data_IF_410860417422
#
_entry.id   IF_410860417422
#
_cell.length_a   1.000
_cell.length_b   1.000
_cell.length_c   1.000
_cell.angle_alpha   90.00
_cell.angle_beta   90.00
_cell.angle_gamma   90.00
#
_symmetry.space_group_name_H-M   'P 1'
#
loop_
_entity.id
_entity.type
_entity.pdbx_description
1 polymer ?
#
# COMPACT_ATOMS: atom_id res chain seq x y z
N UNK A 1 16.29 6.62 21.15
CA UNK A 1 15.53 6.95 22.23
C UNK A 1 15.43 7.14 23.94
N UNK A 2 15.51 5.62 24.00
CA UNK A 2 15.65 5.10 25.81
C UNK A 2 17.20 6.11 26.26
N UNK A 3 18.16 6.48 25.55
CA UNK A 3 19.28 6.72 25.75
C UNK A 3 19.19 8.26 25.91
N UNK A 4 18.41 9.06 25.37
CA UNK A 4 18.21 10.46 25.53
C UNK A 4 18.81 11.23 24.24
N UNK A 5 18.38 10.23 23.04
CA UNK A 5 18.50 10.99 22.37
C UNK A 5 17.37 11.58 21.18
N UNK A 6 16.82 12.74 21.30
CA UNK A 6 15.98 13.47 20.97
C UNK A 6 16.19 13.16 19.13
N UNK A 7 16.49 13.30 18.63
CA UNK A 7 16.55 12.82 17.02
C UNK A 7 17.38 12.46 16.49
N UNK A 8 17.21 11.47 15.72
CA UNK A 8 18.19 10.65 15.06
C UNK A 8 17.75 10.50 13.60
N UNK A 9 18.90 9.96 12.82
CA UNK A 9 18.75 9.59 11.59
C UNK A 9 20.03 8.88 10.85
N UNK A 10 19.98 7.59 9.95
CA UNK A 10 20.70 7.34 9.37
C UNK A 10 20.14 6.87 7.86
N UNK A 11 21.68 6.92 7.07
CA UNK A 11 21.35 6.09 5.81
C UNK A 11 21.52 5.06 5.95
N UNK A 12 20.81 3.38 5.98
CA UNK A 12 20.75 2.37 6.33
C UNK A 12 20.98 1.65 5.23
N UNK A 13 22.03 0.33 5.14
CA UNK A 13 21.85 -0.66 4.35
C UNK A 13 20.70 -1.42 4.88
N UNK A 14 19.51 -2.11 3.97
CA UNK A 14 18.73 -2.89 4.58
C UNK A 14 18.69 -4.27 3.98
N UNK A 15 18.28 -4.92 4.59
CA UNK A 15 18.18 -6.52 4.23
C UNK A 15 16.35 -6.98 3.98
N UNK A 16 16.05 -7.54 2.84
CA UNK A 16 15.06 -8.56 3.01
C UNK A 16 14.37 -9.47 2.44
N UNK A 17 14.32 -10.61 2.85
CA UNK A 17 13.88 -11.84 2.56
C UNK A 17 12.72 -11.53 2.15
N UNK A 18 12.29 -11.32 0.56
CA UNK A 18 11.05 -11.04 -0.37
C UNK A 18 10.99 -11.63 -1.64
N UNK A 19 10.01 -11.25 -2.64
CA UNK A 19 10.33 -11.60 -4.02
C UNK A 19 10.53 -10.28 -4.32
N UNK A 20 11.15 -10.23 -5.57
CA UNK A 20 11.49 -9.79 -6.40
C UNK A 20 10.93 -8.79 -7.35
N UNK A 21 10.93 -8.00 -7.13
CA UNK A 21 9.42 -6.59 -7.77
C UNK A 21 9.97 -5.37 -8.91
N UNK A 22 9.47 -5.26 -9.63
CA UNK A 22 10.07 -3.62 -9.92
C UNK A 22 10.78 -2.71 -8.92
N UNK A 23 9.99 -2.28 -8.34
CA UNK A 23 10.15 -1.44 -6.80
C UNK A 23 10.45 -1.99 -5.84
N UNK A 24 10.95 -3.45 -5.52
CA UNK A 24 11.62 -3.95 -4.37
C UNK A 24 13.12 -4.72 -4.93
N UNK A 25 13.96 -5.10 -4.07
CA UNK A 25 15.05 -5.87 -4.71
C UNK A 25 15.10 -6.00 -2.65
N UNK A 26 15.94 -7.36 -2.26
CA UNK A 26 16.50 -7.78 -1.28
C UNK A 26 17.49 -6.98 -0.44
N UNK A 27 18.41 -6.75 -1.14
CA UNK A 27 19.14 -5.44 -0.80
C UNK A 27 18.81 -3.95 -1.62
N UNK A 28 18.23 -3.10 -0.46
CA UNK A 28 17.89 -1.23 -0.52
C UNK A 28 18.72 -0.54 0.77
N UNK A 29 18.39 0.94 0.40
CA UNK A 29 18.85 2.25 0.75
C UNK A 29 17.88 2.43 1.60
N UNK A 30 18.02 3.05 3.15
CA UNK A 30 16.84 3.56 3.88
C UNK A 30 17.74 4.82 4.34
N UNK A 31 16.66 5.98 4.47
CA UNK A 31 16.90 6.86 5.31
C UNK A 31 15.85 7.02 6.40
N UNK A 32 16.46 6.26 7.30
CA UNK A 32 15.82 6.13 8.61
C UNK A 32 15.62 7.25 9.72
N UNK A 33 14.46 7.33 10.25
CA UNK A 33 14.63 8.70 11.22
C UNK A 33 13.64 8.55 12.42
N UNK A 34 13.91 8.63 13.64
CA UNK A 34 13.27 8.87 14.65
C UNK A 34 13.36 10.18 15.76
N UNK A 35 12.21 10.08 16.45
CA UNK A 35 12.22 11.49 16.73
C UNK A 35 11.29 11.32 18.13
N UNK A 36 11.95 11.97 19.35
CA UNK A 36 11.00 12.20 20.47
C UNK A 36 9.90 12.95 20.82
N UNK A 37 9.34 12.97 21.66
CA UNK A 37 8.36 13.64 21.92
C UNK A 37 7.45 14.34 20.96
N UNK A 38 6.98 13.47 19.72
CA UNK A 38 6.47 14.46 18.89
C UNK A 38 4.96 13.29 18.38
N UNK A 39 3.63 14.08 17.59
CA UNK A 39 2.69 13.36 16.93
C UNK A 39 3.12 13.12 16.18
N UNK A 40 1.54 12.48 15.36
CA UNK A 40 1.68 12.21 14.10
C UNK A 40 2.23 13.60 13.27
N UNK A 41 1.44 14.67 13.14
CA UNK A 41 1.58 15.89 12.50
C UNK A 41 3.34 16.26 12.42
N UNK A 42 3.56 16.44 13.99
CA UNK A 42 5.03 16.36 13.95
C UNK A 42 6.35 15.93 12.77
N UNK A 43 6.11 14.89 12.83
CA UNK A 43 6.67 13.81 12.05
C UNK A 43 6.51 13.99 10.23
N UNK A 44 5.07 14.15 10.31
CA UNK A 44 4.72 14.57 8.81
C UNK A 44 5.08 15.76 8.56
N UNK A 45 5.14 16.67 9.08
CA UNK A 45 5.30 18.29 8.66
C UNK A 45 6.79 18.06 8.78
N UNK A 46 7.92 17.78 9.07
CA UNK A 46 8.95 17.91 9.17
C UNK A 46 9.45 16.58 7.50
N UNK A 47 8.91 15.57 7.40
CA UNK A 47 9.30 14.73 6.37
C UNK A 47 8.98 15.55 5.08
N UNK A 48 7.66 15.92 5.12
CA UNK A 48 7.32 17.40 3.78
C UNK A 48 8.30 18.24 3.88
N UNK A 49 8.75 18.77 4.55
CA UNK A 49 9.95 19.88 4.91
C UNK A 49 11.44 19.21 4.38
N UNK A 50 11.80 17.85 4.50
CA UNK A 50 12.44 17.22 3.60
C UNK A 50 12.58 16.87 2.30
N UNK A 51 11.38 16.20 2.08
CA UNK A 51 10.91 16.38 0.62
C UNK A 51 10.55 17.41 -0.13
N UNK A 52 10.62 18.41 0.38
CA UNK A 52 10.27 19.64 -0.57
C UNK A 52 11.72 20.34 -0.77
N UNK A 53 12.03 20.58 0.13
CA UNK A 53 14.04 21.31 0.17
C UNK A 53 14.70 19.77 -0.76
N UNK A 54 14.42 18.53 -1.20
CA UNK A 54 15.39 17.76 -1.54
C UNK A 54 14.63 17.70 -3.41
N UNK A 55 13.25 17.83 -3.22
CA UNK A 55 13.05 17.95 -5.13
C UNK A 55 12.96 19.43 -5.78
N UNK A 56 13.22 20.11 -4.61
CA UNK A 56 13.50 22.15 -5.40
C UNK A 56 15.00 22.03 -5.34
N UNK A 57 15.70 21.28 -4.54
CA UNK A 57 17.68 21.59 -4.74
C UNK A 57 17.86 21.09 -5.50
N UNK A 58 17.42 19.30 -6.48
CA UNK A 58 18.02 18.56 -6.96
C UNK A 58 17.51 18.46 -8.19
N UNK A 59 15.65 18.61 -8.21
CA UNK A 59 15.12 18.98 -9.66
C UNK A 59 15.07 20.02 -9.74
N UNK A 60 14.63 21.16 -9.50
CA UNK A 60 14.54 22.25 -9.11
C UNK A 60 12.56 22.34 -9.38
N UNK A 61 12.13 21.37 -8.60
CA UNK A 61 10.64 21.24 -8.55
C UNK A 61 10.21 21.77 -7.13
N UNK A 62 9.35 22.91 -7.01
CA UNK A 62 9.12 23.28 -5.66
C UNK A 62 7.41 22.76 -5.70
N UNK A 63 7.69 22.01 -4.55
CA UNK A 63 6.23 20.79 -3.70
C UNK A 63 5.57 21.73 -2.69
N UNK A 64 4.43 21.57 -3.33
CA UNK A 64 3.22 22.16 -2.27
C UNK A 64 3.21 21.55 -1.16
N UNK A 65 3.22 22.03 -0.07
CA UNK A 65 3.00 21.22 1.00
C UNK A 65 1.83 22.46 1.96
N UNK A 66 0.73 21.78 2.94
CA UNK A 66 0.85 20.68 3.80
C UNK A 66 0.42 19.65 2.55
N UNK A 67 1.07 18.27 2.64
CA UNK A 67 0.04 16.91 1.78
C UNK A 67 -0.68 16.90 2.20
N UNK A 68 -1.75 16.24 1.39
CA UNK A 68 -3.20 15.80 1.85
C UNK A 68 -3.39 14.85 2.26
N UNK A 69 -4.03 14.55 3.11
CA UNK A 69 -3.78 13.25 4.20
C UNK A 69 -5.26 12.63 3.33
N UNK A 70 -5.63 11.25 3.30
CA UNK A 70 -6.59 10.19 3.32
C UNK A 70 -6.40 8.73 3.99
N UNK A 71 -7.09 8.89 4.65
CA UNK A 71 -7.74 7.45 5.50
C UNK A 71 -7.20 6.26 4.48
N UNK A 72 -6.67 5.58 5.13
CA UNK A 72 -6.84 4.32 4.40
C UNK A 72 -8.16 3.77 3.56
N UNK A 73 -9.66 4.15 4.93
CA UNK A 73 -10.54 3.16 4.11
C UNK A 73 -11.12 4.29 3.40
N UNK A 74 -10.59 5.98 2.87
CA UNK A 74 -11.10 6.00 2.04
C UNK A 74 -9.90 6.00 0.83
N UNK A 75 -8.92 5.59 1.22
CA UNK A 75 -7.53 5.50 0.03
C UNK A 75 -8.46 4.10 -0.89
N UNK A 76 -8.88 3.08 -0.36
CA UNK A 76 -9.13 1.72 -0.41
C UNK A 76 -11.02 1.91 -0.98
N UNK A 77 -11.72 2.47 -1.01
CA UNK A 77 -12.68 2.74 -1.16
C UNK A 77 -12.63 3.65 -2.47
N UNK A 78 -12.12 4.41 -2.36
CA UNK A 78 -12.05 5.22 -3.67
C UNK A 78 -11.30 5.05 -4.75
N UNK A 79 -9.98 4.32 -4.51
CA UNK A 79 -8.94 3.70 -5.63
C UNK A 79 -8.51 2.42 -5.24
N UNK A 80 -8.84 1.63 -4.65
CA UNK A 80 -8.40 0.35 -4.42
C UNK A 80 -7.51 0.45 -4.29
N UNK A 81 -6.15 1.21 -3.41
CA UNK A 81 -5.36 0.49 -3.08
C UNK A 81 -4.51 1.63 -2.11
N UNK A 82 -3.63 1.18 -0.95
CA UNK A 82 -3.43 1.69 0.31
C UNK A 82 -2.28 3.04 -0.48
N UNK A 83 -1.84 2.93 -1.62
CA UNK A 83 -1.25 3.94 -2.46
C UNK A 83 -1.45 4.34 -3.41
N UNK A 84 -2.59 5.22 -3.70
CA UNK A 84 -3.32 5.75 -4.65
C UNK A 84 -2.71 6.60 -5.29
N UNK A 85 -2.69 6.18 -6.63
CA UNK A 85 -2.35 7.24 -7.86
C UNK A 85 -3.53 8.46 -8.14
N UNK A 86 -3.37 9.15 -7.94
CA UNK A 86 -3.95 10.32 -8.05
C UNK A 86 -3.90 11.74 -8.69
N UNK A 87 -3.02 11.06 -9.66
CA UNK A 87 -2.99 12.44 -10.99
C UNK A 87 -3.78 12.32 -11.74
N UNK A 88 -4.62 11.21 -12.14
CA UNK A 88 -5.96 11.33 -12.83
C UNK A 88 -7.18 10.40 -12.04
N UNK A 89 -8.29 10.57 -12.65
CA UNK A 89 -9.55 10.04 -11.92
C UNK A 89 -9.80 8.64 -12.11
N UNK A 90 -10.72 8.28 -12.47
CA UNK A 90 -11.32 6.71 -12.98
C UNK A 90 -11.35 6.46 -11.12
N UNK A 91 -12.11 7.05 -10.41
CA UNK A 91 -12.42 6.47 -8.74
C UNK A 91 -13.66 5.63 -9.03
N UNK A 92 -13.74 4.62 -8.01
CA UNK A 92 -14.25 3.38 -7.80
C UNK A 92 -15.51 3.88 -7.56
N UNK A 93 -16.98 3.51 -7.68
CA UNK A 93 -18.12 3.90 -7.39
C UNK A 93 -18.74 2.56 -6.65
N UNK A 94 -19.48 2.49 -5.54
CA UNK A 94 -19.82 1.85 -4.92
C UNK A 94 -21.51 1.50 -5.42
N UNK A 95 -21.93 1.04 -6.14
CA UNK A 95 -23.12 0.65 -6.69
C UNK A 95 -24.07 -0.94 -5.97
N UNK A 96 -23.29 -1.32 -5.29
CA UNK A 96 -23.79 -2.42 -4.48
C UNK A 96 -25.32 -2.24 -3.76
N UNK A 97 -25.67 -1.30 -3.59
CA UNK A 97 -27.69 -0.63 -2.74
C UNK A 97 -28.53 -0.75 -4.00
N UNK A 98 -27.73 -0.05 -5.64
CA UNK A 98 -28.52 -0.14 -6.74
C UNK A 98 -28.67 -1.61 -7.12
N UNK A 99 -27.59 -2.60 -7.24
CA UNK A 99 -27.58 -3.71 -7.73
C UNK A 99 -28.18 -4.86 -6.84
N UNK A 100 -28.55 -4.55 -5.34
CA UNK A 100 -29.12 -5.22 -4.56
C UNK A 100 -29.70 -6.71 -5.19
N UNK A 101 -30.60 -6.20 -5.36
CA UNK A 101 -31.69 -6.87 -6.45
C UNK A 101 -31.84 -7.84 -7.91
N UNK A 102 -30.58 -6.91 -8.10
CA UNK A 102 -30.73 -6.98 -9.92
C UNK A 102 -30.79 -8.85 -10.21
N UNK A 103 -31.36 -8.89 -11.06
CA UNK A 103 -31.74 -10.15 -12.12
C UNK A 103 -29.91 -10.95 -12.35
N UNK A 104 -29.03 -10.22 -12.25
CA UNK A 104 -27.77 -10.82 -12.79
C UNK A 104 -27.06 -11.59 -11.23
N UNK A 105 -27.48 -12.96 -11.26
CA UNK A 105 -27.00 -13.77 -10.44
C UNK A 105 -25.56 -13.83 -9.59
N UNK A 106 -24.28 -13.13 -10.42
CA UNK A 106 -23.07 -12.52 -10.15
C UNK A 106 -23.30 -11.97 -8.75
N UNK A 107 -23.91 -10.31 -9.14
CA UNK A 107 -24.09 -9.66 -8.18
C UNK A 107 -24.70 -9.86 -7.28
N UNK A 108 -25.90 -10.49 -7.12
CA UNK A 108 -26.99 -10.57 -6.06
C UNK A 108 -26.42 -11.50 -5.25
N UNK A 109 -25.40 -12.84 -5.87
CA UNK A 109 -24.54 -13.97 -4.84
C UNK A 109 -23.02 -12.67 -4.23
N UNK A 110 -22.64 -12.15 -4.78
CA UNK A 110 -21.76 -11.71 -4.27
C UNK A 110 -22.46 -10.65 -2.98
N UNK A 111 -22.98 -9.76 -3.24
CA UNK A 111 -24.08 -8.96 -2.08
C UNK A 111 -24.43 -9.71 -1.01
N UNK A 112 -25.06 -10.57 -1.39
CA UNK A 112 -26.09 -12.00 -0.12
C UNK A 112 -24.78 -12.69 0.56
N UNK A 113 -23.66 -12.42 0.39
CA UNK A 113 -22.41 -13.36 1.03
C UNK A 113 -21.57 -12.11 1.19
N UNK A 114 -22.22 -10.68 1.57
CA UNK A 114 -21.64 -9.78 2.15
C UNK A 114 -20.59 -9.25 1.58
N UNK A 115 -20.52 -8.75 0.62
CA UNK A 115 -19.38 -8.26 -0.83
C UNK A 115 -20.09 -6.94 -0.81
N UNK A 116 -19.44 -6.77 -2.33
CA UNK A 116 -20.09 -5.60 -2.61
C UNK A 116 -19.39 -5.31 -4.04
N UNK A 117 -20.89 -4.33 -4.83
CA UNK A 117 -20.41 -4.11 -6.81
C UNK A 117 -19.49 -3.20 -6.66
N UNK A 118 -18.60 -2.85 -7.40
CA UNK A 118 -17.98 -1.45 -7.69
C UNK A 118 -17.95 -1.07 -9.26
N UNK A 119 -17.50 0.19 -9.32
CA UNK A 119 -17.54 0.40 -10.71
C UNK A 119 -16.50 1.11 -10.77
N UNK A 120 -15.46 1.36 -12.05
CA UNK A 120 -14.75 2.65 -12.62
C UNK A 120 -15.70 2.92 -14.02
N UNK A 121 -16.25 4.49 -13.97
CA UNK A 121 -16.65 4.97 -14.81
C UNK A 121 -15.49 5.73 -16.08
N UNK A 122 -15.32 5.05 -17.06
CA UNK A 122 -14.30 5.33 -17.97
C UNK A 122 -14.75 6.48 -18.71
N UNK A 123 -14.55 7.35 -18.17
CA UNK A 123 -15.25 8.91 -19.10
C UNK A 123 -14.95 9.19 -20.22
N UNK A 124 -15.44 8.50 -21.36
CA UNK A 124 -15.32 9.49 -22.52
C UNK A 124 -14.22 8.02 -23.65
N UNK A 125 -13.99 7.17 -22.66
CA UNK A 125 -13.08 6.29 -23.52
C UNK A 125 -13.89 4.91 -23.88
N UNK A 126 -14.77 5.16 -24.80
CA UNK A 126 -15.65 4.06 -25.62
C UNK A 126 -14.83 3.72 -26.61
N UNK A 127 -14.53 4.99 -27.62
CA UNK A 127 -13.64 4.97 -28.63
C UNK A 127 -12.08 3.87 -28.40
N UNK A 128 -11.13 4.07 -27.03
CA UNK A 128 -10.32 3.61 -27.25
C UNK A 128 -10.40 2.12 -26.29
N UNK A 129 -11.07 1.73 -25.77
CA UNK A 129 -11.80 0.65 -24.69
C UNK A 129 -13.04 -0.36 -25.81
N UNK A 130 -11.99 -0.97 -26.91
CA UNK A 130 -12.74 -1.46 -27.50
C UNK A 130 -13.19 -2.88 -26.95
N UNK A 131 -14.34 -3.63 -27.33
CA UNK A 131 -14.40 -5.03 -26.98
C UNK A 131 -12.71 -6.16 -26.80
N UNK A 132 -11.99 -5.84 -27.79
CA UNK A 132 -11.23 -6.34 -27.12
C UNK A 132 -9.82 -5.87 -26.48
N UNK A 133 -9.98 -4.67 -26.24
CA UNK A 133 -9.03 -3.98 -25.20
C UNK A 133 -9.79 -4.66 -23.78
N UNK A 134 -11.28 -4.45 -23.62
CA UNK A 134 -11.85 -4.71 -22.53
C UNK A 134 -11.70 -6.29 -22.22
N UNK A 135 -11.89 -7.47 -23.32
CA UNK A 135 -11.26 -8.44 -23.01
C UNK A 135 -9.77 -8.88 -22.30
N UNK A 136 -8.87 -7.88 -22.50
CA UNK A 136 -7.63 -7.72 -22.25
C UNK A 136 -8.14 -7.64 -20.38
N UNK A 137 -8.69 -6.60 -20.38
CA UNK A 137 -9.00 -5.68 -19.17
C UNK A 137 -9.49 -7.06 -18.26
N UNK A 138 -10.20 -7.82 -18.86
CA UNK A 138 -10.43 -9.23 -17.61
C UNK A 138 -9.44 -10.33 -17.65
N UNK A 139 -8.62 -10.09 -18.20
CA UNK A 139 -7.55 -10.77 -17.67
C UNK A 139 -6.39 -10.39 -16.24
N UNK A 140 -6.54 -8.81 -16.74
CA UNK A 140 -6.15 -8.14 -15.75
C UNK A 140 -6.86 -8.11 -14.26
N UNK A 141 -8.30 -7.89 -13.96
CA UNK A 141 -9.15 -8.62 -13.35
C UNK A 141 -8.74 -9.88 -12.63
N UNK A 142 -8.66 -10.89 -13.59
CA UNK A 142 -8.55 -12.08 -12.66
C UNK A 142 -7.35 -12.35 -12.15
N UNK A 143 -5.81 -11.67 -12.34
CA UNK A 143 -4.58 -11.56 -11.98
C UNK A 143 -4.50 -11.25 -10.80
N UNK A 144 -5.66 -10.58 -9.98
CA UNK A 144 -5.92 -9.94 -8.61
C UNK A 144 -7.27 -10.32 -8.17
N UNK A 145 -7.45 -11.89 -8.67
CA UNK A 145 -8.56 -12.85 -7.97
C UNK A 145 -10.09 -12.47 -8.72
N UNK A 146 -10.43 -11.61 -8.95
CA UNK A 146 -11.83 -11.11 -9.59
C UNK A 146 -12.11 -12.92 -10.34
N UNK A 147 -13.13 -12.81 -10.21
CA UNK A 147 -13.69 -14.14 -11.21
C UNK A 147 -14.53 -13.46 -12.50
N UNK A 148 -13.78 -12.31 -12.84
CA UNK A 148 -14.83 -11.83 -14.29
C UNK A 148 -14.89 -10.27 -14.15
N UNK A 149 -14.96 -9.91 -14.98
CA UNK A 149 -15.60 -7.94 -15.25
C UNK A 149 -16.55 -8.26 -15.86
N UNK A 150 -17.65 -7.42 -15.42
CA UNK A 150 -18.55 -7.49 -16.37
C UNK A 150 -18.43 -5.47 -16.88
N UNK A 151 -18.97 -5.24 -17.85
CA UNK A 151 -19.19 -4.16 -18.40
C UNK A 151 -20.24 -3.51 -19.60
N UNK A 152 -20.26 -2.50 -19.49
CA UNK A 152 -21.33 -1.46 -20.20
C UNK A 152 -20.87 -0.39 -21.26
N UNK A 153 -20.89 -0.36 -22.36
CA UNK A 153 -20.43 0.61 -23.05
C UNK A 153 -21.27 1.32 -23.95
N UNK A 154 -21.06 2.39 -23.45
CA UNK A 154 -21.86 3.64 -23.93
C UNK A 154 -21.53 4.09 -25.61
N UNK A 155 -22.23 4.12 -26.87
CA UNK A 155 -21.96 4.70 -27.86
C UNK A 155 -22.51 5.75 -28.55
N UNK A 156 -22.45 6.33 -29.57
CA UNK A 156 -23.37 6.88 -30.34
C UNK A 156 -24.45 5.92 -30.84
N UNK A 157 -24.02 4.47 -31.42
CA UNK A 157 -24.81 3.64 -31.73
C UNK A 157 -25.94 2.77 -31.45
N UNK A 158 -25.46 2.97 -29.91
CA UNK A 158 -26.64 2.25 -28.81
C UNK A 158 -25.42 1.97 -27.61
N UNK A 159 -26.46 0.81 -26.77
CA UNK A 159 -25.56 0.26 -25.74
C UNK A 159 -25.47 -1.21 -25.75
N UNK A 160 -23.99 -1.86 -25.56
CA UNK A 160 -23.04 -3.14 -25.64
C UNK A 160 -22.40 -3.27 -23.66
N UNK A 161 -23.45 -4.40 -23.02
CA UNK A 161 -23.00 -4.54 -22.04
C UNK A 161 -23.58 -6.05 -21.67
N UNK A 162 -22.34 -6.24 -20.84
CA UNK A 162 -22.63 -8.31 -20.88
C UNK A 162 -23.36 -8.48 -19.71
N UNK A 163 -23.84 -7.76 -18.93
CA UNK A 163 -24.59 -7.77 -17.96
C UNK A 163 -26.34 -7.18 -17.92
N UNK A 164 -26.46 -5.83 -18.47
CA UNK A 164 -27.87 -5.07 -18.82
C UNK A 164 -29.01 -5.60 -18.82
N UNK A 165 -28.64 -7.12 -19.99
CA UNK A 165 -30.19 -7.31 -20.23
C UNK A 165 -30.48 -7.91 -18.77
N UNK A 166 -29.89 -8.28 -18.04
CA UNK A 166 -30.48 -9.16 -16.80
C UNK A 166 -31.29 -7.61 -15.85
N UNK A 167 -31.21 -6.45 -16.12
CA UNK A 167 -31.49 -5.31 -14.89
C UNK A 167 -33.00 -4.99 -15.93
N UNK A 168 -33.28 -4.58 -14.87
CA UNK A 168 -35.07 -3.85 -15.06
C UNK A 168 -34.22 -2.68 -15.48
N UNK A 169 -35.61 -2.14 -16.46
CA UNK A 169 -35.40 -0.30 -16.94
C UNK A 169 -35.09 0.93 -15.66
N UNK A 170 -35.71 0.27 -14.91
CA UNK A 170 -35.21 1.16 -13.29
C UNK A 170 -33.84 0.68 -12.92
N UNK A 171 -33.36 -0.40 -12.93
CA UNK A 171 -31.80 -0.66 -12.32
C UNK A 171 -30.98 0.26 -13.41
N UNK A 172 -31.04 -0.25 -14.73
CA UNK A 172 -30.13 0.59 -16.12
C UNK A 172 -30.23 1.93 -15.55
N UNK A 173 -31.83 2.50 -15.10
CA UNK A 173 -31.46 4.33 -15.12
C UNK A 173 -30.95 4.45 -13.79
N UNK A 174 -30.90 3.92 -12.46
CA UNK A 174 -30.79 3.72 -11.45
C UNK A 174 -29.18 3.81 -11.58
N UNK A 175 -28.23 2.58 -12.14
CA UNK A 175 -27.09 2.42 -12.03
C UNK A 175 -26.42 3.63 -12.89
N UNK A 176 -26.97 3.81 -14.43
CA UNK A 176 -26.46 5.18 -15.38
C UNK A 176 -26.31 6.49 -14.55
N UNK A 177 -27.25 6.66 -13.74
CA UNK A 177 -27.56 7.72 -12.73
C UNK A 177 -26.20 7.67 -11.55
N UNK A 178 -25.88 6.87 -11.13
CA UNK A 178 -25.21 6.69 -9.85
C UNK A 178 -23.60 6.48 -10.49
N UNK A 179 -23.48 5.91 -11.74
CA UNK A 179 -22.20 6.22 -12.29
C UNK A 179 -22.10 7.61 -13.10
N UNK A 180 -23.05 8.45 -12.89
CA UNK A 180 -23.13 9.47 -13.98
C UNK A 180 -22.45 9.49 -15.31
N UNK A 181 -23.07 8.24 -15.84
CA UNK A 181 -22.74 7.77 -17.45
C UNK A 181 -23.16 8.12 -18.21
N UNK A 182 -22.34 8.76 -19.16
CA UNK A 182 -23.04 9.29 -20.81
C UNK A 182 -22.39 8.59 -21.91
N UNK A 183 -22.91 9.32 -23.00
CA UNK A 183 -22.73 8.26 -24.17
C UNK A 183 -21.00 8.54 -24.52
N UNK A 184 -20.22 7.47 -24.79
CA UNK A 184 -18.99 7.86 -24.95
C UNK A 184 -18.33 7.21 -23.63
N UNK A 185 -18.73 6.73 -22.61
CA UNK A 185 -17.96 6.25 -21.67
C UNK A 185 -17.81 4.78 -21.65
N UNK A 186 -17.68 4.28 -20.49
CA UNK A 186 -17.32 2.64 -20.67
C UNK A 186 -17.85 2.01 -19.11
N UNK A 187 -18.33 1.63 -18.35
CA UNK A 187 -18.52 1.23 -17.21
C UNK A 187 -17.68 0.04 -16.91
N UNK A 188 -16.91 -0.12 -16.40
CA UNK A 188 -16.19 -1.31 -15.78
C UNK A 188 -16.29 -2.14 -14.33
N UNK A 189 -17.43 -3.04 -14.07
CA UNK A 189 -18.11 -3.28 -12.93
C UNK A 189 -17.15 -4.68 -12.46
N UNK A 190 -16.83 -4.62 -11.47
CA UNK A 190 -16.12 -6.14 -10.67
C UNK A 190 -17.30 -6.63 -9.26
N UNK A 191 -17.47 -7.53 -8.85
CA UNK A 191 -18.24 -7.53 -7.72
C UNK A 191 -17.94 -9.31 -7.14
N UNK A 192 -17.46 -9.28 -5.77
CA UNK A 192 -17.31 -10.90 -5.35
C UNK A 192 -17.01 -10.47 -3.89
N UNK A 193 -17.52 -11.76 -3.34
CA UNK A 193 -17.78 -11.77 -1.76
C UNK A 193 -17.00 -10.79 -0.75
N UNK A 194 -15.76 -11.07 -1.15
CA UNK A 194 -13.99 -10.50 -0.89
C UNK A 194 -14.08 -9.08 -1.23
N UNK A 195 -14.64 -7.99 -0.64
CA UNK A 195 -14.31 -6.50 -0.75
C UNK A 195 -12.56 -6.14 -1.01
N UNK A 196 -11.95 -7.15 -0.27
CA UNK A 196 -10.59 -6.90 -0.90
C UNK A 196 -10.01 -6.97 -2.56
N UNK A 197 -10.51 -8.41 -2.63
CA UNK A 197 -10.77 -8.62 -4.22
C UNK A 197 -11.33 -7.57 -5.10
N UNK A 198 -12.40 -7.00 -5.05
CA UNK A 198 -12.99 -5.91 -5.62
C UNK A 198 -12.02 -4.56 -5.68
N UNK A 199 -11.35 -4.54 -4.95
CA UNK A 199 -10.84 -3.48 -4.42
C UNK A 199 -9.12 -3.65 -5.13
N UNK A 200 -8.67 -4.82 -4.96
CA UNK A 200 -7.50 -5.07 -5.71
C UNK A 200 -8.31 -5.17 -7.46
N UNK A 201 -8.65 -5.66 -7.68
CA UNK A 201 -8.93 -5.57 -9.65
C UNK A 201 -9.18 -4.21 -9.75
N UNK A 202 -9.92 -3.61 -9.18
CA UNK A 202 -10.67 -2.60 -9.52
C UNK A 202 -9.17 -1.59 -9.51
N UNK A 203 -8.57 -1.41 -8.35
CA UNK A 203 -7.35 -0.54 -8.25
C UNK A 203 -6.36 -0.79 -9.86
N UNK A 204 -6.29 -2.32 -9.62
CA UNK A 204 -5.13 -2.19 -10.94
C UNK A 204 -6.08 -1.89 -12.33
N UNK A 205 -7.01 -2.48 -12.60
CA UNK A 205 -7.89 -1.47 -13.40
C UNK A 205 -8.34 -0.27 -13.77
N UNK A 206 -8.08 0.27 -12.94
CA UNK A 206 -7.36 2.00 -12.84
C UNK A 206 -6.41 2.04 -13.44
N UNK A 207 -5.42 1.89 -13.37
CA UNK A 207 -3.82 1.61 -13.62
C UNK A 207 -3.74 1.51 -14.94
N UNK A 208 -4.16 0.43 -15.10
CA UNK A 208 -4.68 -0.27 -16.56
C UNK A 208 -4.65 0.63 -17.54
N UNK A 209 -5.94 0.91 -17.52
CA UNK A 209 -6.86 1.82 -18.49
C UNK A 209 -6.06 3.48 -18.34
N UNK A 210 -5.46 3.81 -17.25
CA UNK A 210 -4.97 4.95 -17.36
C UNK A 210 -3.44 5.40 -18.12
N UNK A 211 -3.16 3.77 -17.91
CA UNK A 211 -1.69 3.63 -18.34
C UNK A 211 -2.00 3.54 -20.28
N UNK A 212 -3.26 2.68 -20.40
CA UNK A 212 -3.10 2.78 -21.71
C UNK A 212 -3.73 3.85 -22.88
N UNK A 213 -4.68 4.54 -22.00
CA UNK A 213 -5.08 5.83 -22.50
C UNK A 213 -4.50 7.35 -22.39
N UNK A 214 -3.54 6.93 -21.62
CA UNK A 214 -2.60 8.23 -21.62
C UNK A 214 -3.30 9.39 -20.51
N UNK A 215 -4.16 8.74 -19.14
CA UNK A 215 -4.47 9.73 -18.72
C UNK A 215 -2.77 9.70 -17.55
N UNK A 216 -2.01 9.70 -17.59
CA UNK A 216 -1.22 10.11 -16.19
C UNK A 216 -0.14 11.02 -17.12
N UNK A 217 -0.08 12.14 -16.19
CA UNK A 217 0.96 13.01 -16.50
C UNK A 217 2.00 12.65 -16.27
N UNK A 218 3.16 12.25 -16.86
CA UNK A 218 4.77 11.62 -16.40
C UNK A 218 5.24 12.97 -16.00
N UNK A 219 5.02 14.16 -15.78
CA UNK A 219 5.52 15.58 -15.27
C UNK A 219 5.66 15.57 -13.90
N UNK A 220 4.00 15.28 -13.80
CA UNK A 220 3.49 15.91 -12.25
C UNK A 220 3.90 14.64 -10.86
N UNK A 221 4.59 15.55 -9.99
CA UNK A 221 4.85 14.82 -9.02
C UNK A 221 3.58 15.43 -7.85
N UNK A 222 2.82 14.16 -7.55
CA UNK A 222 1.36 14.31 -6.27
C UNK A 222 2.22 13.48 -5.21
N UNK A 223 2.38 14.61 -4.02
CA UNK A 223 2.24 13.43 -2.96
C UNK A 223 0.97 13.58 -2.52
N UNK A 224 0.34 12.73 -1.50
CA UNK A 224 -0.42 12.67 -0.03
C UNK A 224 0.58 11.38 1.26
N UNK A 225 -0.80 11.18 2.17
CA UNK A 225 -0.33 10.73 2.82
C UNK A 225 -1.46 9.68 3.36
N UNK A 226 -1.48 8.41 3.35
CA UNK A 226 -2.23 7.37 3.53
C UNK A 226 -2.45 7.57 5.10
N UNK A 227 -3.46 8.11 6.07
CA UNK A 227 -3.29 7.72 7.39
C UNK A 227 -4.44 6.37 8.03
N UNK A 228 -4.32 6.45 9.04
CA UNK A 228 -5.63 5.64 9.77
C UNK A 228 -5.44 4.32 9.29
N UNK A 229 -4.77 3.36 9.46
CA UNK A 229 -4.53 2.11 8.98
C UNK A 229 -4.60 1.46 9.81
N UNK A 230 -5.46 -0.07 9.39
CA UNK A 230 -5.70 -1.19 10.73
C UNK A 230 -4.45 -1.48 11.25
N UNK A 231 -5.09 -1.81 12.49
CA UNK A 231 -3.64 -2.38 13.41
C UNK A 231 -3.41 -3.70 12.91
N UNK A 232 -4.57 -4.33 13.02
CA UNK A 232 -4.74 -5.41 12.18
C UNK A 232 -5.03 -6.54 10.92
N UNK A 233 -4.60 -7.40 10.32
CA UNK A 233 -5.14 -8.07 8.70
C UNK A 233 -5.34 -9.43 9.65
N UNK A 234 -6.12 -9.87 9.05
CA UNK A 234 -6.65 -11.79 9.64
C UNK A 234 -6.31 -12.11 8.53
N UNK A 235 -5.09 -12.92 8.75
CA UNK A 235 -4.08 -13.87 7.85
C UNK A 235 -5.18 -14.82 7.74
N UNK A 236 -5.89 -15.54 6.45
CA UNK A 236 -6.57 -16.62 6.50
C UNK A 236 -5.81 -17.91 6.10
N UNK A 237 -4.43 -17.79 6.12
CA UNK A 237 -3.38 -18.83 5.78
C UNK A 237 -2.91 -19.50 7.20
N UNK A 238 -2.76 -18.45 8.27
CA UNK A 238 -2.30 -18.56 9.71
C UNK A 238 -3.35 -18.76 10.28
N UNK A 239 -4.75 -18.22 10.40
CA UNK A 239 -5.83 -18.22 10.96
C UNK A 239 -6.09 -17.82 12.12
N UNK A 240 -5.28 -16.49 11.86
CA UNK A 240 -5.16 -15.51 13.01
C UNK A 240 -4.97 -14.29 12.98
N UNK A 241 -5.11 -13.10 13.41
CA UNK A 241 -4.98 -11.68 13.08
C UNK A 241 -3.58 -11.34 13.22
N UNK A 242 -2.50 -10.66 12.33
CA UNK A 242 -1.21 -10.36 12.26
C UNK A 242 -1.39 -9.28 12.52
N UNK A 243 -0.30 -7.97 12.68
CA UNK A 243 -0.22 -6.62 12.56
C UNK A 243 0.09 -6.69 11.17
N UNK A 244 -0.37 -5.56 10.63
CA UNK A 244 -0.42 -4.71 9.19
C UNK A 244 1.09 -4.08 9.32
N UNK A 245 1.56 -3.35 10.14
CA UNK A 245 2.44 -3.05 9.82
C UNK A 245 3.82 -4.06 10.68
N UNK A 246 3.84 -3.65 12.11
CA UNK A 246 4.40 -4.02 12.25
C UNK A 246 4.10 -3.69 14.39
N UNK A 247 4.40 -5.27 15.37
CA UNK A 247 3.78 -5.02 16.40
C UNK A 247 3.92 -3.73 17.19
N UNK A 248 5.00 -2.98 17.05
CA UNK A 248 5.37 -1.84 18.19
C UNK A 248 4.60 -0.25 17.61
N UNK A 249 3.96 -0.51 16.57
CA UNK A 249 3.45 0.54 16.30
C UNK A 249 2.19 1.00 17.64
N UNK A 250 1.77 2.44 17.58
CA UNK A 250 0.71 2.40 18.80
C UNK A 250 -0.38 2.41 18.20
N UNK A 251 -1.68 1.82 18.51
CA UNK A 251 -3.17 1.66 17.91
C UNK A 251 -3.45 3.10 18.82
N UNK A 252 -4.52 3.72 17.79
CA UNK A 252 -5.60 5.07 18.37
C UNK A 252 -5.86 4.89 19.85
N UNK A 253 -5.70 5.28 20.86
CA UNK A 253 -6.24 5.82 22.01
C UNK A 253 -7.72 5.60 22.45
N UNK A 254 -8.65 5.54 21.34
CA UNK A 254 -10.18 5.52 21.08
C UNK A 254 -10.25 4.31 20.76
N UNK A 255 -9.76 3.42 20.25
CA UNK A 255 -9.81 1.99 19.81
C UNK A 255 -9.11 0.88 20.50
N UNK A 256 -8.33 1.09 21.56
CA UNK A 256 -7.49 0.34 22.64
C UNK A 256 -8.59 -0.87 23.78
N UNK A 257 -9.92 0.21 23.76
CA UNK A 257 -10.58 -1.07 23.92
C UNK A 257 -11.08 -2.33 23.40
N UNK A 258 -11.21 -2.13 21.81
CA UNK A 258 -11.83 -2.76 20.87
C UNK A 258 -10.70 -4.30 20.32
N UNK A 259 -9.24 -3.93 21.22
CA UNK A 259 -8.60 -4.87 20.83
C UNK A 259 -8.74 -6.51 20.66
N UNK A 260 -9.44 -6.69 21.74
CA UNK A 260 -9.90 -8.24 21.89
C UNK A 260 -11.43 -8.48 21.21
N UNK A 261 -11.94 -7.28 21.37
CA UNK A 261 -13.49 -7.74 20.76
C UNK A 261 -13.81 -7.55 19.35
N UNK A 262 -13.11 -6.53 18.82
CA UNK A 262 -13.22 -6.33 17.46
C UNK A 262 -11.55 -5.87 16.99
N UNK A 263 -10.99 -7.14 16.72
CA UNK A 263 -9.40 -6.37 16.47
C UNK A 263 -9.91 -5.59 15.10
N UNK A 264 -10.50 -6.35 13.90
CA UNK A 264 -10.42 -5.69 12.73
C UNK A 264 -11.02 -3.74 12.86
N UNK A 265 -11.57 -3.45 13.29
CA UNK A 265 -11.82 -2.56 13.73
C UNK A 265 -10.92 -1.11 14.28
N UNK A 266 -9.59 -1.82 14.77
CA UNK A 266 -9.02 -1.29 15.62
C UNK A 266 -7.66 -0.68 14.65
N UNK A 267 -7.47 0.64 14.24
CA UNK A 267 -6.60 1.53 13.86
C UNK A 267 -5.57 1.82 14.33
N UNK A 268 -4.17 2.10 13.62
CA UNK A 268 -3.03 2.45 13.86
C UNK A 268 -2.46 3.90 14.46
N UNK A 269 -1.54 4.09 14.64
CA UNK A 269 -0.77 5.87 14.26
C UNK A 269 0.25 5.60 13.39
N UNK A 270 -0.14 5.01 12.39
CA UNK A 270 0.34 4.34 11.07
C UNK A 270 0.49 5.54 10.03
N UNK A 271 1.06 6.00 8.97
CA UNK A 271 1.43 6.56 7.85
C UNK A 271 2.24 6.97 7.05
N UNK A 272 1.89 6.78 5.58
CA UNK A 272 2.66 6.56 4.80
C UNK A 272 2.81 7.28 4.04
N UNK A 273 3.88 7.93 3.20
CA UNK A 273 3.55 8.82 1.99
C UNK A 273 4.49 8.18 0.93
N UNK A 274 3.22 8.82 -0.07
CA UNK A 274 2.73 8.23 -1.25
C UNK A 274 3.12 9.23 -2.15
N UNK A 275 3.88 9.14 -3.13
CA UNK A 275 4.57 9.77 -4.14
C UNK A 275 3.60 8.81 -5.78
N UNK A 276 3.00 9.49 -6.26
CA UNK A 276 2.75 8.87 -8.03
C UNK A 276 1.80 7.50 -7.85
N UNK A 277 1.17 6.77 -6.69
CA UNK A 277 1.01 5.76 -6.73
C UNK A 277 1.96 4.75 -6.51
N UNK A 278 2.85 5.13 -5.93
CA UNK A 278 4.35 4.36 -5.22
C UNK A 278 4.29 5.05 -3.37
N UNK A 279 4.37 3.99 -2.66
CA UNK A 279 5.09 3.78 -0.81
C UNK A 279 6.48 4.82 -1.66
N UNK A 280 6.53 5.83 -0.95
CA UNK A 280 8.36 6.57 -0.82
C UNK A 280 8.73 6.20 0.47
N UNK A 281 7.88 5.89 1.68
CA UNK A 281 8.18 5.83 2.72
C UNK A 281 7.24 5.77 4.10
N UNK A 282 7.15 4.94 5.00
CA UNK A 282 6.31 4.58 6.00
C UNK A 282 6.39 4.88 7.50
N UNK A 283 5.83 5.24 8.00
CA UNK A 283 6.21 5.17 9.45
C UNK A 283 4.87 5.00 10.78
N UNK A 284 5.06 5.45 11.67
CA UNK A 284 4.20 5.40 12.85
C UNK A 284 4.98 6.18 13.87
N UNK A 285 3.57 6.38 15.06
CA UNK A 285 4.19 6.90 16.09
C UNK A 285 4.27 4.93 16.97
N UNK A 286 5.45 5.03 17.86
CA UNK A 286 5.77 3.89 18.52
C UNK A 286 4.87 3.59 20.22
N UNK A 287 4.36 2.53 20.47
CA UNK A 287 4.15 1.72 22.01
C UNK A 287 5.29 2.49 22.84
N UNK A 288 4.97 3.13 23.69
CA UNK A 288 5.98 3.64 24.70
C UNK A 288 5.56 3.03 25.80
N UNK A 289 4.09 2.88 25.90
CA UNK A 289 4.25 1.93 27.31
C UNK A 289 3.99 0.77 26.92
N UNK A 290 5.16 -0.51 27.93
CA UNK A 290 5.36 -1.22 28.17
C UNK A 290 3.59 -2.79 28.40
N UNK A 291 2.65 -2.08 29.38
CA UNK A 291 1.04 -2.37 29.71
C UNK A 291 0.46 -2.90 28.49
N UNK A 292 0.21 -1.46 27.19
CA UNK A 292 0.06 -1.62 26.13
C UNK A 292 0.92 -2.40 24.75
N UNK A 293 1.88 -2.46 25.01
CA UNK A 293 3.07 -3.27 24.41
C UNK A 293 2.62 -4.68 24.57
N UNK A 294 2.30 -5.22 26.02
CA UNK A 294 2.48 -6.87 26.33
C UNK A 294 1.06 -7.05 25.84
N UNK A 295 -0.01 -6.37 26.03
CA UNK A 295 -1.79 -6.62 25.50
C UNK A 295 -1.65 -6.74 24.03
N UNK A 296 -1.23 -5.70 23.34
CA UNK A 296 -0.95 -5.67 22.02
C UNK A 296 -0.42 -7.21 21.17
N UNK A 297 0.84 -7.67 21.78
CA UNK A 297 1.58 -8.78 21.56
C UNK A 297 0.51 -9.81 22.27
N UNK A 298 -0.11 -9.89 23.17
CA UNK A 298 -0.94 -10.94 23.10
C UNK A 298 -2.05 -11.10 22.33
N UNK A 299 -2.93 -9.93 21.71
CA UNK A 299 -3.90 -9.76 20.51
C UNK A 299 -3.05 -10.92 19.17
N UNK A 300 -1.60 -10.33 19.03
CA UNK A 300 -1.18 -11.22 17.91
C UNK A 300 -0.64 -12.61 17.74
N UNK A 301 -1.03 -12.91 19.29
CA UNK A 301 -0.48 -14.47 19.67
C UNK A 301 0.44 -14.74 19.87
N UNK A 302 1.21 -13.59 20.79
CA UNK A 302 2.45 -14.46 21.25
C UNK A 302 2.09 -14.82 22.43
N UNK A 303 3.12 -15.89 22.87
CA UNK A 303 3.00 -16.33 24.33
C UNK A 303 3.97 -15.56 25.06
N UNK A 304 3.88 -15.20 26.36
CA UNK A 304 5.23 -14.58 27.12
C UNK A 304 6.19 -14.83 26.42
N UNK A 305 6.98 -16.15 26.77
CA UNK A 305 8.38 -16.63 26.63
C UNK A 305 8.45 -16.28 25.10
N UNK A 306 7.97 -16.45 23.81
CA UNK A 306 7.68 -16.38 22.68
C UNK A 306 8.07 -14.92 22.62
N UNK A 307 7.55 -13.66 23.31
CA UNK A 307 7.34 -12.44 23.00
C UNK A 307 8.99 -11.87 23.75
N UNK A 308 9.31 -12.40 25.18
CA UNK A 308 10.69 -12.53 26.04
C UNK A 308 11.78 -12.87 24.77
N UNK A 309 11.91 -13.88 24.11
CA UNK A 309 12.55 -14.91 23.41
C UNK A 309 12.93 -13.34 21.73
N UNK A 310 11.80 -12.90 21.72
CA UNK A 310 12.14 -11.78 20.61
C UNK A 310 12.19 -10.68 20.28
N UNK A 311 11.76 -10.30 21.43
CA UNK A 311 11.64 -8.69 21.72
C UNK A 311 11.84 -8.11 23.35
N UNK A 312 12.76 -9.50 24.05
CA UNK A 312 12.85 -8.99 25.59
C UNK A 312 13.63 -7.69 25.74
N UNK A 313 15.01 -7.93 24.77
CA UNK A 313 15.72 -6.51 24.62
C UNK A 313 14.74 -5.17 24.99
N UNK A 314 14.17 -5.30 23.95
CA UNK A 314 13.19 -4.10 23.67
C UNK A 314 11.99 -3.56 24.73
N UNK A 315 11.79 -4.79 25.23
CA UNK A 315 10.62 -4.36 26.63
C UNK A 315 11.17 -4.19 28.11
N UNK A 316 12.73 -4.65 28.25
CA UNK A 316 13.49 -4.74 29.04
C UNK A 316 13.82 -3.25 28.68
N UNK A 317 14.20 -2.33 27.62
CA UNK A 317 14.62 -1.19 27.54
C UNK A 317 13.50 -0.15 27.53
N UNK A 318 12.55 -0.10 27.52
CA UNK A 318 11.04 0.36 27.65
C UNK A 318 10.99 0.32 29.33
N UNK A 319 11.49 0.23 30.08
CA UNK A 319 11.21 -0.04 31.23
C UNK A 319 12.37 0.96 31.91
N UNK A 320 13.21 1.66 31.13
CA UNK A 320 13.95 2.75 32.12
C UNK A 320 13.61 3.64 31.36
N UNK A 321 12.16 3.38 30.78
CA UNK A 321 11.44 5.20 30.38
C UNK A 321 11.80 5.84 28.85
N UNK A 322 10.85 4.88 28.30
CA UNK A 322 10.97 4.91 26.79
C UNK A 322 9.78 6.37 26.86
N UNK A 323 10.52 7.51 25.49
CA UNK A 323 9.30 8.83 25.49
C UNK A 323 8.57 8.31 24.52
N UNK A 324 7.54 9.06 24.74
CA UNK A 324 6.69 9.64 23.08
C UNK A 324 7.50 9.44 22.35
N UNK A 325 7.41 8.89 20.93
CA UNK A 325 8.34 8.76 20.54
C UNK A 325 7.55 8.51 18.90
N UNK A 326 8.12 8.41 17.17
CA UNK A 326 7.26 8.26 16.24
C UNK A 326 8.75 8.29 14.91
N UNK A 327 8.38 7.70 14.36
CA UNK A 327 9.62 7.87 12.90
C UNK A 327 8.97 7.60 11.92
N UNK A 328 10.03 7.34 10.85
CA UNK A 328 9.21 7.35 8.79
C UNK A 328 11.00 6.83 8.52
N UNK A 329 10.76 5.50 7.56
CA UNK A 329 11.79 5.83 6.67
C UNK A 329 11.14 5.50 5.21
N UNK A 330 12.45 6.31 4.14
CA UNK A 330 12.12 6.33 2.79
C UNK A 330 13.51 5.61 2.33
N UNK A 331 12.21 4.81 1.14
CA UNK A 331 12.84 3.82 0.44
C UNK A 331 14.24 4.78 -0.42
N UNK A 332 15.10 5.03 0.04
CA UNK A 332 16.14 6.01 -0.82
C UNK A 332 16.06 5.68 -2.18
N UNK A 333 16.94 4.46 -2.37
CA UNK A 333 16.64 4.02 -4.00
C UNK A 333 15.48 3.99 -4.63
N UNK A 334 14.14 3.93 -4.07
CA UNK A 334 12.70 4.12 -4.87
C UNK A 334 12.03 5.47 -4.93
N UNK A 335 13.32 6.66 -3.93
CA UNK A 335 12.91 8.15 -3.76
C UNK A 335 13.51 8.07 -5.59
N UNK A 336 14.66 7.91 -5.97
CA UNK A 336 15.57 8.34 -6.80
C UNK A 336 14.84 7.61 -7.80
N UNK A 337 14.44 6.42 -7.92
CA UNK A 337 13.99 5.84 -9.01
C UNK A 337 12.85 6.52 -9.40
N UNK A 338 11.64 7.34 -8.49
CA UNK A 338 10.65 8.52 -9.00
C UNK A 338 11.48 9.68 -9.50
N UNK A 339 12.37 10.18 -8.42
CA UNK A 339 12.59 11.72 -9.14
C UNK A 339 13.38 11.36 -10.72
N UNK A 340 13.99 10.17 -11.17
CA UNK A 340 14.46 10.02 -12.59
C UNK A 340 13.52 9.20 -13.33
N UNK A 341 11.90 9.39 -13.18
CA UNK A 341 10.99 8.90 -13.77
C UNK A 341 11.46 7.52 -14.36
N UNK A 342 11.93 6.34 -13.57
CA UNK A 342 12.22 5.46 -13.77
C UNK A 342 11.34 4.24 -13.61
N UNK A 343 11.03 2.94 -14.53
CA UNK A 343 9.73 2.18 -14.03
C UNK A 343 10.64 1.03 -13.22
N UNK A 344 12.02 0.86 -12.54
CA UNK A 344 12.36 -0.51 -12.28
C UNK A 344 13.72 0.32 -11.27
N UNK A 345 13.81 -0.04 -9.66
CA UNK A 345 14.62 0.36 -8.42
C UNK A 345 16.32 0.13 -9.67
N UNK A 346 16.22 -0.94 -10.49
CA UNK A 346 17.41 -1.74 -10.75
C UNK A 346 18.30 -0.99 -11.32
N UNK A 347 17.53 0.69 -12.31
CA UNK A 347 18.03 1.50 -13.10
C UNK A 347 18.52 2.48 -12.23
N UNK A 348 18.64 2.34 -10.98
CA UNK A 348 19.51 3.28 -9.84
C UNK A 348 20.25 2.71 -9.01
N UNK A 349 20.26 1.05 -8.89
CA UNK A 349 21.17 0.61 -7.93
C UNK A 349 22.29 0.33 -8.40
N UNK A 350 23.31 0.62 -8.07
CA UNK A 350 25.06 -0.34 -8.22
C UNK A 350 24.43 -1.59 -7.86
N UNK A 351 24.90 -2.45 -9.24
CA UNK A 351 25.04 -4.06 -8.88
C UNK A 351 23.21 -5.05 -8.57
N UNK A 352 22.24 -4.29 -8.97
CA UNK A 352 21.16 -4.55 -8.72
C UNK A 352 21.03 -6.18 -8.66
N UNK A 353 19.97 -6.66 -7.43
CA UNK A 353 20.18 -8.38 -7.68
C UNK A 353 18.98 -8.64 -8.92
N UNK A 354 19.36 -10.54 -9.92
CA UNK A 354 18.42 -10.66 -10.53
C UNK A 354 17.57 -11.89 -9.62
N UNK A 355 16.83 -12.70 -10.16
CA UNK A 355 16.01 -13.49 -9.54
C UNK A 355 16.18 -14.37 -9.25
N UNK A 356 17.34 -14.86 -8.48
CA UNK A 356 17.96 -15.50 -8.03
C UNK A 356 18.60 -15.15 -6.44
N UNK A 357 18.73 -13.68 -6.56
CA UNK A 357 19.36 -12.81 -5.50
C UNK A 357 20.73 -12.85 -5.82
N UNK A 358 21.45 -13.33 -6.92
CA UNK A 358 22.70 -12.85 -7.60
C UNK A 358 22.83 -11.69 -8.02
N UNK A 359 24.58 -11.32 -8.15
CA UNK A 359 24.28 -10.07 -8.89
C UNK A 359 25.42 -10.36 -9.91
N UNK A 360 25.04 -10.03 -11.08
CA UNK A 360 25.62 -10.49 -12.49
C UNK A 360 26.86 -9.95 -12.92
N UNK A 361 27.21 -8.89 -12.32
CA UNK A 361 28.42 -8.18 -12.57
C UNK A 361 29.62 -8.46 -11.70
N UNK A 362 29.42 -8.76 -10.73
CA UNK A 362 30.55 -9.53 -9.76
C UNK A 362 30.54 -11.18 -9.93
N UNK A 363 29.03 -11.56 -9.81
CA UNK A 363 28.78 -13.26 -9.89
C UNK A 363 28.61 -13.41 -8.25
N UNK A 364 28.37 -12.88 -7.30
CA UNK A 364 28.00 -12.43 -6.11
C UNK A 364 26.18 -13.86 -5.47
N UNK A 365 26.14 -13.81 -5.09
CA UNK A 365 27.28 -14.91 -4.21
C UNK A 365 27.64 -15.82 -4.59
N UNK A 366 28.87 -16.14 -4.42
CA UNK A 366 30.13 -17.27 -4.23
C UNK A 366 30.96 -17.44 -3.42
N UNK A 367 31.80 -18.65 -3.56
CA UNK A 367 32.37 -19.13 -2.36
C UNK A 367 33.58 -18.58 -2.30
N UNK A 368 34.00 -18.01 -0.77
CA UNK A 368 35.33 -17.57 -0.37
C UNK A 368 36.15 -18.67 -0.33
N UNK A 369 37.12 -18.40 -0.56
CA UNK A 369 38.57 -19.92 -0.16
C UNK A 369 38.42 -19.30 1.39
N UNK A 370 38.43 -20.16 1.81
CA UNK A 370 38.77 -20.94 3.21
C UNK A 370 39.84 -19.87 4.09
N UNK A 371 40.73 -19.55 3.62
CA UNK A 371 42.03 -19.08 4.30
C UNK A 371 41.57 -17.38 4.33
N UNK A 372 40.73 -16.78 3.22
CA UNK A 372 39.90 -15.64 3.30
C UNK A 372 39.34 -15.67 4.17
N UNK A 373 38.35 -16.16 4.13
CA UNK A 373 37.41 -16.32 5.23
C UNK A 373 37.62 -16.24 6.93
N UNK A 374 38.63 -17.62 7.48
CA UNK A 374 38.98 -17.47 8.74
C UNK A 374 40.05 -15.43 8.88
N UNK A 375 40.78 -14.89 7.85
CA UNK A 375 40.94 -13.98 8.06
C UNK A 375 39.67 -12.99 8.49
N UNK A 376 38.75 -12.73 7.85
CA UNK A 376 37.86 -12.04 7.89
C UNK A 376 37.13 -12.15 9.16
N UNK A 377 36.60 -13.64 9.27
CA UNK A 377 35.62 -13.76 10.53
C UNK A 377 36.08 -14.35 11.76
N UNK A 378 37.60 -15.49 11.51
CA UNK A 378 37.59 -15.97 12.72
C UNK A 378 39.02 -15.45 13.61
N UNK A 379 39.84 -14.37 12.79
CA UNK A 379 40.79 -13.50 13.33
C UNK A 379 40.37 -12.95 14.50
N UNK A 380 39.59 -11.87 14.83
CA UNK A 380 38.89 -10.73 15.57
C UNK A 380 38.34 -12.04 16.41
N UNK A 381 38.36 -13.04 16.35
CA UNK A 381 37.45 -13.51 18.22
C UNK A 381 38.51 -14.65 18.60
N UNK A 382 39.75 -15.00 18.11
CA UNK A 382 40.52 -15.32 18.52
C UNK A 382 41.72 -15.04 19.87
N UNK A 383 41.20 -14.89 21.21
CA UNK A 383 42.07 -14.31 22.10
C UNK A 383 43.43 -14.71 22.09
N UNK A 384 44.01 -13.37 22.22
CA UNK A 384 46.03 -13.61 22.37
C UNK A 384 45.93 -13.96 23.50
#
# INVERSE_FOLDING_TARGET
MVGGIERYYQIARCFRDEDLRADRQPEFTQIDMEMSFVTEDDVMAMNEGLVKRVFREVLGVDVETPFRRMPYSEAMARYGSDKPDTRFGLELQDVTDVLRESGFAVFKSAVEAGGSVRLINAKGLAGALTRKEIDKLVDVAKTYGAKGLAYTRLTADGVTSSFEKFLSEEEKAALHKAAGAETGDVLLVVADAKNSTVFAALGALRLAVANKCGLIDPDKFNFLWVTDFPFFEYSEEEGRWMAMHHPFTMPRAEDLDKVESDPGSVRALAYDMVLNGCELGGGSIRINDPAVQDRMLKALGFSEERARESFGFLMDAYQYGAPPHGGMAFGFDRMVMLMLKRDSIRDVIAFPKVQNAGEPMSGCPETVEEKLSLIHISEPTRPY
#
